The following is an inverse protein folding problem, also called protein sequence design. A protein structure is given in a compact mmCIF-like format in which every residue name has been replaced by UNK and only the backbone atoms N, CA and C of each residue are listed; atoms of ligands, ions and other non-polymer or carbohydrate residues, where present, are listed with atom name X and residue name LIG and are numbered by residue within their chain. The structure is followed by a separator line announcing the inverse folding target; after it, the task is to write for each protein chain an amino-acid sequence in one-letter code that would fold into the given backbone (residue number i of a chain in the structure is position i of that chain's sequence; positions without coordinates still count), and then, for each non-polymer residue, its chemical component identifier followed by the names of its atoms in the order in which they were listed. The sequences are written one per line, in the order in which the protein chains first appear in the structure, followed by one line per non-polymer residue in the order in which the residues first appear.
data_IF_212976766300
#
_entry.id   IF_212976766300
#
_cell.length_a   1.000
_cell.length_b   1.000
_cell.length_c   1.000
_cell.angle_alpha   90.00
_cell.angle_beta   90.00
_cell.angle_gamma   90.00
#
_symmetry.space_group_name_H-M   'P 1'
#
loop_
_entity.id
_entity.type
_entity.pdbx_description
1 polymer ?
#
# COMPACT_ATOMS: atom_id res chain seq x y z
N UNK A 1 -8.14 10.07 13.64
CA UNK A 1 -7.23 9.64 13.25
C UNK A 1 -6.90 8.56 14.29
N UNK A 2 -6.34 7.28 13.11
CA UNK A 2 -6.17 6.07 14.09
C UNK A 2 -5.21 5.71 14.59
N UNK A 3 -4.73 4.88 15.43
CA UNK A 3 -4.22 5.05 16.54
C UNK A 3 -2.93 4.21 15.93
N UNK A 4 -3.28 2.92 15.29
CA UNK A 4 -2.71 2.36 14.67
C UNK A 4 -3.46 1.58 12.91
N UNK A 5 -2.70 1.11 12.15
CA UNK A 5 -3.14 0.40 10.93
C UNK A 5 -2.79 -1.16 11.15
N UNK A 6 -2.85 -1.73 9.71
CA UNK A 6 -3.11 -2.81 10.02
C UNK A 6 -2.09 -3.04 8.11
N UNK A 7 -0.86 -3.53 7.84
CA UNK A 7 -0.41 -3.78 6.77
C UNK A 7 0.57 -5.50 6.97
N UNK A 8 0.91 -5.49 5.48
CA UNK A 8 1.87 -6.41 5.44
C UNK A 8 3.11 -6.65 5.45
N UNK A 9 4.59 -7.43 6.51
CA UNK A 9 5.89 -7.19 6.87
C UNK A 9 6.51 -7.37 5.66
N UNK A 10 6.16 -8.34 4.39
CA UNK A 10 6.86 -8.75 3.40
C UNK A 10 6.05 -9.06 2.30
N UNK A 11 7.11 -9.01 0.99
CA UNK A 11 5.82 -9.00 0.04
C UNK A 11 5.61 -10.90 0.15
N UNK A 12 4.67 -11.06 -0.90
CA UNK A 12 3.44 -12.19 -0.29
C UNK A 12 3.25 -12.72 -2.25
N UNK A 13 3.20 -13.95 -2.70
CA UNK A 13 2.81 -13.75 -4.23
C UNK A 13 1.48 -14.88 -4.42
N UNK A 14 0.82 -15.14 -5.25
CA UNK A 14 -0.14 -16.17 -5.44
C UNK A 14 -0.66 -16.11 -6.85
N UNK A 15 -1.26 -17.62 -6.92
CA UNK A 15 -1.97 -17.98 -8.45
C UNK A 15 -2.69 -18.35 -8.47
N UNK A 16 -3.52 -18.50 -8.96
CA UNK A 16 -5.14 -18.42 -9.29
C UNK A 16 -5.36 -18.90 -10.56
N UNK A 17 -6.05 -19.90 -10.96
CA UNK A 17 -6.17 -20.80 -12.42
C UNK A 17 -7.61 -20.74 -12.42
N UNK A 18 -8.36 -20.22 -13.95
CA UNK A 18 -10.13 -20.53 -14.15
C UNK A 18 -9.95 -20.77 -15.50
N UNK A 19 -10.63 -21.63 -16.12
CA UNK A 19 -10.81 -21.84 -17.48
C UNK A 19 -9.30 -21.51 -18.54
N UNK A 20 -8.60 -22.01 -17.93
CA UNK A 20 -7.13 -22.39 -18.72
C UNK A 20 -6.09 -20.94 -18.67
N UNK A 21 -7.31 -19.67 -17.84
CA UNK A 21 -6.25 -18.16 -17.95
C UNK A 21 -5.84 -18.60 -16.41
N UNK A 22 -4.49 -17.83 -16.37
CA UNK A 22 -3.83 -17.64 -14.83
C UNK A 22 -3.76 -15.90 -14.64
N UNK A 23 -3.59 -15.86 -13.14
CA UNK A 23 -3.39 -15.19 -12.45
C UNK A 23 -2.58 -15.26 -11.84
N UNK A 24 -1.44 -14.21 -11.86
CA UNK A 24 -0.28 -14.15 -11.04
C UNK A 24 -0.75 -13.01 -10.04
N UNK A 25 -0.65 -13.29 -8.68
CA UNK A 25 -0.68 -12.39 -8.12
C UNK A 25 0.11 -11.43 -6.65
N UNK A 26 0.66 -10.45 -6.75
CA UNK A 26 1.51 -10.06 -5.71
C UNK A 26 1.21 -9.42 -4.66
N UNK A 27 0.91 -9.16 -3.38
CA UNK A 27 0.96 -7.72 -2.55
C UNK A 27 2.15 -7.71 -1.79
N UNK A 28 2.34 -6.20 -1.72
CA UNK A 28 3.98 -5.64 -1.89
C UNK A 28 3.87 -4.67 -0.52
N UNK A 29 4.47 -4.50 0.64
CA UNK A 29 3.96 -3.31 1.30
C UNK A 29 5.22 -2.27 0.99
N UNK A 30 4.04 -0.83 0.65
CA UNK A 30 4.58 0.39 0.36
C UNK A 30 4.25 1.35 1.15
N UNK A 31 5.34 2.33 1.09
CA UNK A 31 4.54 3.63 1.99
C UNK A 31 4.01 5.25 1.31
N UNK A 32 4.56 4.96 0.23
CA UNK A 32 4.48 6.34 -0.57
C UNK A 32 4.19 6.13 -2.66
N UNK A 33 3.30 7.37 -3.15
CA UNK A 33 3.36 6.81 -4.62
C UNK A 33 4.76 6.58 -5.33
N UNK A 34 5.60 6.93 -5.17
CA UNK A 34 6.48 6.76 -5.88
C UNK A 34 7.45 5.63 -6.15
N UNK A 35 7.70 4.91 -5.02
CA UNK A 35 7.79 3.34 -4.88
C UNK A 35 6.77 2.84 -5.70
N UNK A 36 5.62 2.73 -5.61
CA UNK A 36 4.15 2.33 -6.34
C UNK A 36 4.39 2.48 -7.63
N UNK A 37 4.55 3.44 -8.73
CA UNK A 37 5.35 4.14 -9.81
C UNK A 37 6.21 3.26 -10.05
N UNK A 38 7.47 3.33 -9.57
CA UNK A 38 8.57 2.17 -9.80
C UNK A 38 8.52 1.08 -10.09
N UNK A 39 7.68 0.33 -8.88
CA UNK A 39 7.53 -0.94 -8.62
C UNK A 39 6.51 -1.24 -9.64
N UNK A 40 4.98 -0.77 -10.27
CA UNK A 40 4.72 -1.11 -11.68
C UNK A 40 5.09 -0.90 -12.56
N UNK A 41 6.15 -0.09 -13.34
CA UNK A 41 6.90 0.21 -14.10
C UNK A 41 7.79 -0.93 -14.19
N UNK A 42 8.16 -1.56 -13.23
CA UNK A 42 9.57 -2.86 -13.26
C UNK A 42 8.32 -3.85 -13.25
N UNK A 43 7.54 -4.33 -12.99
CA UNK A 43 5.98 -5.72 -13.40
C UNK A 43 6.31 -5.47 -14.65
N UNK A 44 5.40 -4.35 -15.04
CA UNK A 44 5.09 -4.38 -16.50
C UNK A 44 6.53 -4.48 -17.63
N UNK A 45 7.71 -3.84 -17.09
CA UNK A 45 8.82 -5.21 -17.75
C UNK A 45 9.33 -6.51 -17.67
N UNK A 46 8.89 -6.97 -16.85
CA UNK A 46 9.01 -7.96 -16.20
C UNK A 46 7.74 -8.79 -16.85
N UNK A 47 6.81 -8.85 -16.45
CA UNK A 47 5.23 -9.24 -17.41
C UNK A 47 5.18 -8.99 -19.02
N UNK A 48 6.01 -8.43 -19.81
CA UNK A 48 6.02 -7.55 -20.65
C UNK A 48 5.04 -8.16 -21.62
N UNK A 49 4.74 -9.90 -21.90
CA UNK A 49 4.05 -10.38 -22.86
C UNK A 49 2.80 -10.42 -22.05
N UNK A 50 2.36 -10.21 -20.80
CA UNK A 50 0.95 -10.24 -20.20
C UNK A 50 0.23 -8.92 -20.73
N UNK A 51 -1.09 -9.31 -20.98
CA UNK A 51 -2.25 -8.49 -21.75
C UNK A 51 -2.86 -7.71 -20.35
N UNK A 52 -2.64 -7.89 -19.59
CA UNK A 52 -2.71 -6.93 -18.37
C UNK A 52 -2.65 -7.37 -17.34
N UNK A 53 -1.97 -6.04 -16.39
CA UNK A 53 -1.64 -6.24 -15.44
C UNK A 53 -2.39 -4.96 -14.46
N UNK A 54 -3.31 -5.60 -13.93
CA UNK A 54 -4.08 -4.74 -13.22
C UNK A 54 -3.80 -4.63 -12.13
N UNK A 55 -4.26 -3.59 -10.65
CA UNK A 55 -3.35 -3.29 -9.55
C UNK A 55 -4.60 -2.28 -9.00
N UNK A 56 -4.26 -3.23 -7.18
CA UNK A 56 -5.06 -1.75 -6.78
C UNK A 56 -3.82 -1.35 -5.39
N UNK A 57 -3.70 -0.17 -4.89
CA UNK A 57 -3.23 0.17 -3.44
C UNK A 57 -4.08 0.93 -2.42
N UNK A 58 -3.31 0.86 -0.93
CA UNK A 58 -4.32 1.91 -0.12
C UNK A 58 -3.12 2.41 0.69
N UNK A 59 -3.02 3.62 0.97
CA UNK A 59 -1.92 4.48 2.02
C UNK A 59 -2.48 5.03 2.81
N UNK A 60 -1.96 5.29 3.90
CA UNK A 60 -2.00 6.05 4.95
C UNK A 60 -3.22 5.21 6.27
N UNK A 61 -2.82 5.40 7.13
CA UNK A 61 -3.59 5.03 8.30
C UNK A 61 -4.94 5.53 8.18
N UNK A 62 -5.26 6.52 7.94
CA UNK A 62 -6.73 7.04 7.79
C UNK A 62 -7.04 6.24 6.03
N UNK A 63 -6.51 5.41 5.26
CA UNK A 63 -6.85 4.87 4.22
C UNK A 63 -7.47 5.56 3.73
N UNK A 64 -7.56 6.87 2.55
CA UNK A 64 -7.86 8.30 2.09
C UNK A 64 -7.92 7.90 0.78
N UNK A 65 -6.51 7.36 0.57
CA UNK A 65 -5.06 7.44 -0.15
C UNK A 65 -6.02 5.96 -1.27
N UNK A 66 -6.08 5.73 -1.70
CA UNK A 66 -6.51 4.93 -2.72
C UNK A 66 -6.40 4.91 -4.28
N UNK A 67 -6.07 3.63 -4.89
CA UNK A 67 -6.02 3.68 -6.84
C UNK A 67 -6.99 2.05 -7.31
N UNK A 68 -7.47 2.03 -8.18
CA UNK A 68 -8.38 0.66 -8.50
C UNK A 68 -7.87 0.89 -10.03
N UNK A 69 -7.06 -0.05 -10.43
CA UNK A 69 -6.78 0.06 -12.13
C UNK A 69 -7.24 -1.19 -12.92
N UNK A 70 -8.00 -0.99 -13.94
CA UNK A 70 -8.31 -2.56 -14.67
C UNK A 70 -7.51 -2.62 -15.50
N UNK A 71 -6.70 -2.21 -15.98
CA UNK A 71 -5.58 -2.14 -17.19
C UNK A 71 -5.94 -2.69 -18.49
N UNK A 72 -6.82 -2.57 -18.99
CA UNK A 72 -7.67 -2.26 -19.84
C UNK A 72 -8.51 -3.67 -20.17
N UNK A 73 -8.66 -4.32 -18.71
CA UNK A 73 -9.90 -5.22 -18.26
C UNK A 73 -11.13 -4.40 -18.74
N UNK A 74 -12.63 -5.05 -18.63
CA UNK A 74 -13.40 -4.52 -18.69
C UNK A 74 -13.86 -3.37 -17.22
N UNK A 75 -14.11 -2.15 -17.44
CA UNK A 75 -14.01 -1.52 -16.14
C UNK A 75 -14.78 -1.92 -15.23
N UNK A 76 -14.24 -1.94 -14.01
CA UNK A 76 -14.73 -2.18 -12.24
C UNK A 76 -14.38 -3.95 -12.44
N UNK A 77 -13.89 -4.86 -13.24
CA UNK A 77 -14.05 -6.11 -13.39
C UNK A 77 -12.82 -6.58 -12.66
N UNK A 78 -11.37 -5.85 -12.33
CA UNK A 78 -10.00 -6.26 -12.05
C UNK A 78 -10.27 -5.47 -10.70
N UNK A 79 -9.73 -4.28 -11.29
CA UNK A 79 -8.69 -3.26 -9.68
C UNK A 79 -10.25 -2.78 -8.62
N UNK A 80 -11.13 -2.99 -8.84
CA UNK A 80 -12.39 -2.80 -8.06
C UNK A 80 -12.31 -3.89 -6.87
N UNK A 81 -12.41 -5.19 -7.70
CA UNK A 81 -11.73 -6.68 -6.72
C UNK A 81 -11.10 -6.58 -6.09
N UNK A 82 -9.74 -6.57 -6.85
CA UNK A 82 -8.48 -6.26 -5.54
C UNK A 82 -8.74 -5.44 -4.62
N UNK A 83 -9.01 -4.13 -4.76
CA UNK A 83 -9.22 -2.98 -4.01
C UNK A 83 -10.05 -3.49 -2.93
N UNK A 84 -11.21 -4.65 -3.29
CA UNK A 84 -12.26 -4.90 -2.02
C UNK A 84 -11.56 -6.12 -1.55
N UNK A 85 -10.36 -6.61 -1.79
CA UNK A 85 -9.81 -7.57 -0.97
C UNK A 85 -8.93 -6.70 0.03
N UNK A 86 -8.15 -5.71 -0.45
CA UNK A 86 -7.37 -4.78 0.38
C UNK A 86 -8.30 -4.77 1.33
N UNK A 87 -9.44 -3.82 1.34
CA UNK A 87 -10.74 -3.53 2.32
C UNK A 87 -11.26 -4.46 3.31
N UNK A 88 -11.24 -5.65 2.90
CA UNK A 88 -11.72 -6.83 3.57
C UNK A 88 -11.09 -7.06 4.96
N UNK A 89 -10.17 -6.68 4.33
CA UNK A 89 -8.66 -7.41 5.67
C UNK A 89 -7.69 -5.69 6.32
N UNK A 90 -9.26 -5.27 6.06
CA UNK A 90 -8.45 -3.79 6.94
C UNK A 90 -7.41 -3.31 6.55
N UNK A 91 -6.47 -3.75 5.34
CA UNK A 91 -4.89 -3.49 5.22
C UNK A 91 -4.97 -1.81 4.49
N UNK A 92 -3.61 -1.70 5.00
CA UNK A 92 -3.45 -0.26 3.69
C UNK A 92 -1.69 -0.01 3.93
N UNK A 93 -1.30 0.73 3.61
CA UNK A 93 0.16 0.57 3.12
C UNK A 93 0.62 -0.67 2.45
N UNK A 94 -0.20 -0.49 1.18
CA UNK A 94 0.21 -1.88 0.16
C UNK A 94 -0.31 -2.01 -0.73
N UNK A 95 0.14 -2.20 -1.79
CA UNK A 95 0.01 -2.58 -3.81
C UNK A 95 -0.37 -3.83 -3.94
N UNK A 96 -0.98 -4.32 -4.57
CA UNK A 96 -1.98 -5.76 -5.15
C UNK A 96 -1.56 -5.14 -6.55
N UNK A 97 -0.77 -5.88 -7.22
CA UNK A 97 -0.65 -6.64 -8.48
C UNK A 97 -1.24 -7.90 -8.93
N UNK A 98 -2.00 -7.74 -9.89
CA UNK A 98 -2.93 -9.14 -10.61
C UNK A 98 -2.42 -8.81 -11.90
N UNK A 99 -1.42 -10.17 -12.53
CA UNK A 99 -1.02 -10.48 -14.04
C UNK A 99 -1.72 -10.97 -14.39
N UNK A 100 -3.02 -11.37 -15.76
CA UNK A 100 -3.12 -11.99 -16.35
C UNK A 100 -3.05 -12.54 -17.28
N UNK A 101 -2.34 -13.65 -17.61
CA UNK A 101 -2.66 -14.53 -19.23
C UNK A 101 -3.81 -15.46 -19.47
N UNK A 102 -4.19 -15.32 -20.75
CA UNK A 102 -5.45 -15.50 -21.59
C UNK A 102 -5.51 -17.50 -21.71
N UNK A 103 -6.43 -17.72 -21.50
CA UNK A 103 -6.23 -19.13 -21.51
C UNK A 103 -7.17 -19.29 -22.81
N UNK A 104 -7.65 -18.57 -23.67
CA UNK A 104 -8.25 -19.08 -24.63
C UNK A 104 -9.59 -18.84 -24.76
N UNK A 105 -10.28 -18.68 -23.59
CA UNK A 105 -11.52 -18.86 -22.95
C UNK A 105 -12.43 -17.42 -22.24
N UNK A 106 -13.24 -17.43 -22.58
CA UNK A 106 -13.65 -15.83 -22.19
C UNK A 106 -14.51 -16.22 -20.56
N UNK A 107 -14.19 -15.34 -19.84
CA UNK A 107 -14.89 -15.65 -18.59
C UNK A 107 -16.37 -14.75 -18.51
N UNK A 108 -16.19 -13.85 -18.62
CA UNK A 108 -17.02 -12.56 -18.65
C UNK A 108 -17.00 -11.31 -17.79
N UNK A 109 -17.44 -10.87 -17.35
CA UNK A 109 -17.26 -9.56 -16.93
C UNK A 109 -17.76 -10.12 -15.09
N UNK A 110 -18.42 -11.41 -14.63
CA UNK A 110 -19.03 -11.93 -13.68
C UNK A 110 -17.96 -12.93 -13.09
N UNK A 111 -17.24 -13.71 -14.19
CA UNK A 111 -16.21 -14.44 -14.14
C UNK A 111 -14.89 -13.53 -13.61
N UNK A 112 -14.53 -12.65 -14.16
CA UNK A 112 -13.62 -11.80 -14.01
C UNK A 112 -13.44 -10.90 -13.08
N UNK A 113 -14.25 -10.64 -12.14
CA UNK A 113 -14.97 -10.05 -10.86
C UNK A 113 -14.14 -11.23 -9.54
N UNK A 114 -14.82 -12.28 -10.16
CA UNK A 114 -14.33 -13.47 -9.31
C UNK A 114 -12.90 -13.70 -9.12
N UNK A 115 -12.15 -13.97 -10.41
CA UNK A 115 -11.32 -14.67 -10.75
C UNK A 115 -9.61 -13.46 -9.86
N UNK A 116 -10.20 -12.00 -10.55
CA UNK A 116 -9.56 -11.03 -9.51
C UNK A 116 -9.76 -11.19 -8.59
N UNK A 117 -10.82 -11.25 -7.57
CA UNK A 117 -11.18 -11.12 -6.09
C UNK A 117 -10.19 -12.38 -5.69
N UNK A 118 -10.76 -14.06 -6.68
CA UNK A 118 -10.01 -14.80 -5.64
C UNK A 118 -7.91 -15.02 -5.36
N UNK A 119 -7.87 -14.16 -7.00
CA UNK A 119 -6.08 -13.96 -7.12
C UNK A 119 -5.64 -12.59 -5.89
N UNK A 120 -6.17 -11.82 -5.61
CA UNK A 120 -6.11 -10.77 -4.97
C UNK A 120 -5.98 -11.23 -3.46
N UNK A 121 -7.38 -12.65 -2.97
CA UNK A 121 -7.26 -12.89 -2.04
C UNK A 121 -6.54 -13.35 -1.87
N UNK A 122 -5.81 -14.50 -2.64
CA UNK A 122 -4.68 -15.79 -2.24
C UNK A 122 -3.41 -15.06 -2.49
N UNK A 123 -2.85 -13.77 -2.77
CA UNK A 123 -1.84 -13.11 -2.26
C UNK A 123 -1.64 -12.88 -1.16
N UNK A 124 -2.84 -12.28 -0.98
CA UNK A 124 -2.76 -11.61 1.00
C UNK A 124 -3.40 -12.86 2.16
N UNK A 125 -3.73 -13.70 2.00
CA UNK A 125 -3.41 -14.91 2.44
C UNK A 125 -2.06 -15.83 2.71
N UNK A 126 -1.19 -15.54 2.14
CA UNK A 126 0.08 -15.93 2.04
C UNK A 126 0.73 -14.79 2.57
N UNK A 127 0.33 -13.23 3.41
CA UNK A 127 1.15 -12.71 3.48
C UNK A 127 1.17 -12.65 5.31
N UNK A 128 2.18 -11.99 5.83
CA UNK A 128 2.44 -11.89 6.99
C UNK A 128 1.59 -10.75 7.66
N UNK A 129 0.48 -10.60 7.62
CA UNK A 129 -0.43 -9.37 8.50
C UNK A 129 0.50 -8.96 9.78
N UNK A 130 1.29 -7.64 9.86
CA UNK A 130 1.28 -6.54 11.17
C UNK A 130 0.82 -5.59 11.32
N UNK A 131 0.48 -5.08 12.92
CA UNK A 131 0.28 -4.06 13.14
C UNK A 131 1.38 -3.11 13.55
N UNK A 132 0.92 -1.74 12.82
CA UNK A 132 1.72 -0.84 12.91
C UNK A 132 1.33 0.54 14.29
N UNK A 133 1.91 1.34 14.88
CA UNK A 133 1.69 2.52 15.32
C UNK A 133 1.90 3.66 14.08
N UNK A 134 0.74 4.27 14.13
CA UNK A 134 0.88 6.10 13.55
C UNK A 134 1.55 6.95 14.38
N UNK A 135 3.11 7.23 13.87
CA UNK A 135 3.73 7.67 14.13
C UNK A 135 3.34 9.47 13.99
N UNK A 136 3.18 10.22 14.56
CA UNK A 136 2.71 11.31 14.17
C UNK A 136 3.98 12.24 14.12
N UNK A 137 4.59 12.60 12.97
CA UNK A 137 5.24 13.92 13.36
C UNK A 137 5.09 15.25 13.63
N UNK A 138 5.32 15.91 14.65
CA UNK A 138 4.75 16.70 15.47
C UNK A 138 5.99 17.98 15.14
N UNK A 139 5.97 19.35 14.92
CA UNK A 139 6.54 20.24 14.74
C UNK A 139 6.43 21.10 16.10
N UNK A 140 7.41 21.85 16.59
CA UNK A 140 7.27 22.96 17.56
C UNK A 140 8.39 24.15 16.99
N UNK A 141 7.96 25.57 17.11
CA UNK A 141 9.09 26.17 17.12
C UNK A 141 8.40 27.48 18.49
N UNK A 142 9.94 27.55 18.44
CA UNK A 142 9.91 28.43 20.11
C UNK A 142 11.50 29.25 20.05
N UNK A 143 11.74 30.41 21.02
CA UNK A 143 12.74 31.07 20.65
C UNK A 143 13.96 30.75 21.11
N UNK A 144 15.12 30.76 21.43
CA UNK A 144 16.62 30.02 21.54
C UNK A 144 16.43 30.31 23.37
N UNK A 145 16.04 31.23 23.96
CA UNK A 145 15.95 31.00 25.71
C UNK A 145 15.11 29.40 26.19
N UNK A 146 14.24 28.97 25.24
CA UNK A 146 13.35 27.98 25.37
C UNK A 146 14.12 26.95 25.00
N UNK A 147 15.29 26.83 24.67
CA UNK A 147 15.57 25.56 24.03
C UNK A 147 15.93 24.53 25.04
N UNK A 148 16.73 24.67 26.11
CA UNK A 148 16.82 23.79 26.96
C UNK A 148 15.61 23.42 27.51
N UNK A 149 14.66 23.95 28.01
CA UNK A 149 13.30 23.39 28.74
C UNK A 149 12.61 22.79 27.61
N UNK A 150 12.33 23.00 26.16
CA UNK A 150 11.55 22.25 25.24
C UNK A 150 12.49 20.88 24.91
N UNK A 151 13.73 20.81 25.15
CA UNK A 151 14.60 19.74 24.62
C UNK A 151 14.54 18.81 25.86
N UNK A 152 14.27 19.00 27.37
CA UNK A 152 13.89 18.36 28.63
C UNK A 152 12.56 17.74 28.24
N UNK A 153 11.65 18.32 27.81
CA UNK A 153 10.27 17.60 28.07
C UNK A 153 10.22 16.78 27.40
N UNK A 154 10.84 17.17 25.77
CA UNK A 154 11.06 16.05 24.57
C UNK A 154 11.53 14.98 24.76
N UNK A 155 12.76 15.01 25.63
CA UNK A 155 13.33 13.78 25.87
C UNK A 155 12.87 12.68 27.40
N UNK A 156 12.08 14.01 28.58
CA UNK A 156 11.02 13.50 29.37
C UNK A 156 10.27 12.64 28.55
N UNK A 157 9.32 12.89 27.30
CA UNK A 157 8.18 12.31 27.20
C UNK A 157 8.63 11.25 26.11
N UNK A 158 9.92 10.73 25.70
CA UNK A 158 10.61 9.70 25.36
C UNK A 158 10.18 10.31 23.37
N UNK A 159 10.35 11.62 23.08
CA UNK A 159 9.72 11.74 21.76
C UNK A 159 11.41 11.45 21.49
N UNK A 160 11.17 10.86 19.47
CA UNK A 160 12.07 10.71 18.69
C UNK A 160 12.56 11.91 17.97
N UNK A 161 13.53 12.68 18.32
CA UNK A 161 13.69 14.04 17.39
C UNK A 161 14.44 13.96 15.83
N UNK A 162 13.31 13.92 14.86
CA UNK A 162 13.57 13.49 13.46
C UNK A 162 14.26 14.80 12.35
N UNK A 163 14.35 16.15 13.15
CA UNK A 163 15.05 16.94 12.83
C UNK A 163 14.82 18.65 13.35
N UNK A 164 16.55 18.88 13.69
CA UNK A 164 16.19 19.96 13.94
C UNK A 164 16.59 21.55 13.53
N UNK A 165 16.08 22.81 12.85
CA UNK A 165 16.58 23.96 12.32
C UNK A 165 16.59 25.06 12.91
N UNK A 166 17.56 25.93 12.62
CA UNK A 166 17.79 26.83 13.46
C UNK A 166 18.07 28.58 12.31
N UNK A 167 17.26 28.78 12.68
CA UNK A 167 16.49 29.94 11.71
C UNK A 167 16.47 31.67 13.08
N UNK A 168 14.97 32.05 12.62
CA UNK A 168 14.79 32.89 13.00
C UNK A 168 14.13 32.29 14.55
N UNK A 169 14.63 31.80 14.78
CA UNK A 169 14.22 30.84 16.40
C UNK A 169 14.64 29.23 16.16
N UNK A 170 13.97 28.78 16.81
CA UNK A 170 14.94 27.09 16.78
C UNK A 170 12.59 26.00 16.45
N UNK A 171 13.25 25.44 15.57
CA UNK A 171 12.32 24.54 15.04
C UNK A 171 12.87 23.03 14.91
N UNK A 172 12.07 22.28 16.08
CA UNK A 172 12.59 21.11 16.20
C UNK A 172 11.20 20.24 15.64
N UNK A 173 11.57 18.95 14.75
CA UNK A 173 10.49 18.04 13.88
C UNK A 173 10.89 17.08 15.09
N UNK A 174 9.71 16.28 15.62
CA UNK A 174 9.55 14.89 16.98
C UNK A 174 8.60 14.10 15.81
N UNK A 175 8.90 12.81 16.35
CA UNK A 175 8.14 11.72 16.21
C UNK A 175 7.74 10.75 17.71
#
# INVERSE_FOLDING_TARGET
MAESYLTIKNRSEGLYKEKGSKFLSFAIPVSHIEEIKDILKDYRKEFYDARHVCYAYMLGADRDEFRANDDGEPSGTAGRPILGQINSRNLTNILVIVVRYFGGILLGTGGLIVAYKQAAADALDHAEIEERQVECAHKIHFDYPQMNDVMRVLKEENASITDTQYTDGCTVYFE
#
